data_IF_399830691030
#
_entry.id   IF_399830691030
#
_cell.length_a   1.000
_cell.length_b   1.000
_cell.length_c   1.000
_cell.angle_alpha   90.00
_cell.angle_beta   90.00
_cell.angle_gamma   90.00
#
_symmetry.space_group_name_H-M   'P 1'
#
loop_
_entity.id
_entity.type
_entity.pdbx_description
1 polymer ?
#
# COMPACT_ATOMS: atom_id res chain seq x y z
N UNK A 1 -16.80 3.89 37.94
CA UNK A 1 -16.18 2.39 38.47
C UNK A 1 -16.19 1.85 36.69
N UNK A 2 -15.19 1.77 36.28
CA UNK A 2 -14.66 1.79 34.62
C UNK A 2 -14.53 0.10 34.88
N UNK A 3 -14.72 -0.94 34.56
CA UNK A 3 -14.43 -2.18 34.20
C UNK A 3 -13.10 -2.56 33.59
N UNK A 4 -11.93 -3.15 34.04
CA UNK A 4 -10.99 -3.36 33.58
C UNK A 4 -11.49 -4.72 32.74
N UNK A 5 -10.92 -4.83 31.43
CA UNK A 5 -11.55 -6.25 31.11
C UNK A 5 -10.22 -7.19 31.26
N UNK A 6 -10.11 -7.81 31.88
CA UNK A 6 -9.06 -9.23 31.77
C UNK A 6 -9.23 -9.48 30.80
N UNK A 7 -7.21 -9.69 30.63
CA UNK A 7 -6.69 -9.92 29.09
C UNK A 7 -7.21 -11.15 28.89
N UNK A 8 -7.55 -10.67 27.70
CA UNK A 8 -7.70 -12.34 26.35
C UNK A 8 -6.83 -12.80 26.03
N UNK A 9 -6.49 -14.51 26.32
CA UNK A 9 -5.50 -15.14 25.48
C UNK A 9 -5.71 -16.16 24.94
N UNK A 10 -5.31 -16.63 23.67
CA UNK A 10 -5.52 -17.46 23.15
C UNK A 10 -4.16 -18.38 22.37
N UNK A 11 -4.44 -19.57 23.01
CA UNK A 11 -3.40 -20.62 22.69
C UNK A 11 -3.47 -21.57 21.19
N UNK A 12 -2.38 -21.24 20.73
CA UNK A 12 -2.80 -22.43 19.50
C UNK A 12 -1.40 -23.52 19.67
N UNK A 13 -1.87 -25.31 19.55
CA UNK A 13 -1.34 -25.93 19.93
C UNK A 13 -1.49 -26.87 18.59
N UNK A 14 -0.77 -27.25 18.19
CA UNK A 14 -0.47 -28.30 16.92
C UNK A 14 0.56 -29.72 18.05
N UNK A 15 -0.62 -30.45 17.70
CA UNK A 15 -0.24 -31.83 18.40
C UNK A 15 0.47 -32.91 17.13
N UNK A 16 1.42 -34.09 17.17
CA UNK A 16 1.72 -35.56 16.38
C UNK A 16 2.40 -34.56 15.09
N UNK A 17 2.95 -33.73 15.10
CA UNK A 17 3.88 -32.93 13.94
C UNK A 17 5.36 -32.34 14.85
N UNK A 18 6.30 -32.33 14.07
CA UNK A 18 7.47 -31.62 14.18
C UNK A 18 7.66 -30.46 12.81
N UNK A 19 7.06 -30.38 12.76
CA UNK A 19 6.85 -29.35 11.46
C UNK A 19 5.87 -28.05 11.62
N UNK A 20 6.22 -27.09 11.82
CA UNK A 20 5.34 -25.89 12.27
C UNK A 20 5.05 -25.04 10.55
N UNK A 21 4.74 -25.31 9.22
CA UNK A 21 4.76 -25.06 8.30
C UNK A 21 2.90 -24.97 8.20
N UNK A 22 2.44 -25.29 8.98
CA UNK A 22 0.83 -25.91 8.83
C UNK A 22 0.73 -24.17 10.10
N UNK A 23 1.35 -23.85 10.80
CA UNK A 23 1.17 -22.97 11.82
C UNK A 23 1.22 -21.54 11.27
N UNK A 24 2.78 -21.83 10.62
CA UNK A 24 2.99 -20.44 9.71
C UNK A 24 1.91 -20.30 8.40
N UNK A 25 1.57 -21.14 8.06
CA UNK A 25 0.64 -20.76 6.79
C UNK A 25 -0.71 -20.36 6.98
N UNK A 26 -1.11 -20.76 8.35
CA UNK A 26 -2.46 -20.38 9.21
C UNK A 26 -2.49 -19.10 9.35
N UNK A 27 -1.10 -18.41 9.67
CA UNK A 27 -0.95 -17.30 10.72
C UNK A 27 -0.41 -16.27 9.38
N UNK A 28 0.11 -16.66 8.15
CA UNK A 28 0.12 -16.19 7.11
C UNK A 28 -1.21 -15.33 6.67
N UNK A 29 -2.23 -16.60 6.33
CA UNK A 29 -3.36 -16.60 5.85
C UNK A 29 -3.87 -15.29 6.21
N UNK A 30 -4.54 -15.90 8.13
CA UNK A 30 -4.94 -14.60 8.64
C UNK A 30 -4.53 -13.44 8.88
N UNK A 31 -3.28 -13.25 9.01
CA UNK A 31 -2.48 -11.97 8.54
C UNK A 31 -2.75 -11.19 7.28
N UNK A 32 -3.17 -11.75 5.86
CA UNK A 32 -3.29 -11.69 4.67
C UNK A 32 -4.80 -11.12 4.58
N UNK A 33 -5.30 -12.02 5.67
CA UNK A 33 -7.08 -11.81 5.39
C UNK A 33 -7.29 -10.24 6.08
N UNK A 34 -6.95 -10.15 7.44
CA UNK A 34 -6.74 -8.93 8.37
C UNK A 34 -6.30 -7.67 7.23
N UNK A 35 -4.83 -8.04 6.76
CA UNK A 35 -4.57 -6.76 5.47
C UNK A 35 -5.42 -6.69 4.81
N UNK A 36 -5.98 -7.42 3.92
CA UNK A 36 -7.26 -7.60 2.94
C UNK A 36 -7.90 -6.62 3.37
N UNK A 37 -8.91 -7.26 4.59
CA UNK A 37 -10.29 -6.27 5.32
C UNK A 37 -9.39 -4.72 5.66
N UNK A 38 -8.45 -4.51 6.27
CA UNK A 38 -8.20 -3.19 6.37
C UNK A 38 -7.40 -2.89 4.74
N UNK A 39 -7.32 -3.31 4.20
CA UNK A 39 -6.85 -2.56 2.75
C UNK A 39 -7.21 -2.57 1.63
N UNK A 40 -8.71 -3.02 1.41
CA UNK A 40 -9.76 -3.31 0.49
C UNK A 40 -10.61 -1.62 0.26
N UNK A 41 -9.96 -0.95 -0.80
CA UNK A 41 -10.90 0.04 -0.90
C UNK A 41 -10.50 1.35 -0.29
N UNK A 42 -8.97 1.51 0.83
CA UNK A 42 -9.32 2.08 1.54
C UNK A 42 -7.97 2.49 1.35
N UNK A 43 -7.38 4.39 1.22
CA UNK A 43 -5.76 4.90 0.91
C UNK A 43 -5.55 5.73 2.10
N UNK A 44 -4.29 5.13 2.91
CA UNK A 44 -3.62 5.72 4.01
C UNK A 44 -2.70 6.84 3.51
N UNK A 45 -3.17 8.16 4.03
CA UNK A 45 -2.73 9.18 3.66
C UNK A 45 -1.71 9.68 4.95
N UNK A 46 -0.48 9.63 5.13
CA UNK A 46 0.61 9.85 6.07
C UNK A 46 1.25 11.72 5.97
N UNK A 47 1.26 12.40 6.54
CA UNK A 47 2.11 13.31 7.12
C UNK A 47 3.18 13.33 8.00
N UNK A 48 4.27 14.42 7.65
CA UNK A 48 5.55 14.48 8.51
C UNK A 48 5.00 14.59 10.11
N UNK A 49 5.89 13.97 10.95
CA UNK A 49 5.35 14.74 12.17
C UNK A 49 6.04 16.15 12.54
N UNK A 50 5.30 17.02 13.03
CA UNK A 50 5.85 18.84 13.34
C UNK A 50 6.99 18.64 14.10
N UNK A 51 7.67 18.08 14.77
CA UNK A 51 8.52 17.91 15.96
C UNK A 51 9.18 16.45 15.60
N UNK A 52 9.05 15.42 14.97
CA UNK A 52 10.06 14.11 15.00
C UNK A 52 9.87 13.51 13.21
N UNK A 53 11.20 12.86 13.48
CA UNK A 53 11.47 12.26 12.22
C UNK A 53 10.88 10.60 11.72
N UNK A 54 9.18 11.28 12.34
CA UNK A 54 8.21 9.99 11.85
C UNK A 54 6.64 10.40 11.00
N UNK A 55 6.83 9.53 10.18
CA UNK A 55 5.04 9.78 9.61
C UNK A 55 4.43 9.17 10.19
N UNK A 56 3.14 10.22 10.45
CA UNK A 56 2.13 9.88 11.48
C UNK A 56 0.66 9.67 9.93
N UNK A 57 -0.26 8.85 10.71
CA UNK A 57 -1.43 8.65 9.70
C UNK A 57 -2.26 9.61 9.75
N UNK A 58 -2.70 10.15 8.89
CA UNK A 58 -3.51 11.32 8.96
C UNK A 58 -4.46 11.51 9.06
N UNK A 59 -5.39 10.75 7.42
CA UNK A 59 -6.60 10.08 7.40
C UNK A 59 -6.40 8.89 6.46
N UNK A 60 -7.53 8.13 7.10
CA UNK A 60 -8.00 6.52 5.76
C UNK A 60 -9.04 7.01 4.93
N UNK A 61 -8.76 7.37 3.78
CA UNK A 61 -10.12 8.10 2.99
C UNK A 61 -10.28 6.54 1.86
N UNK A 62 -11.66 6.28 1.37
CA UNK A 62 -11.98 5.35 0.25
C UNK A 62 -10.68 5.53 -1.35
N UNK A 63 -10.08 4.50 -2.14
CA UNK A 63 -9.88 4.79 -3.03
C UNK A 63 -10.77 5.59 -3.87
N UNK A 64 -10.79 6.60 -4.76
CA UNK A 64 -11.27 7.13 -5.71
C UNK A 64 -11.55 6.43 -6.65
N UNK A 65 -12.55 5.86 -7.32
CA UNK A 65 -12.59 5.33 -8.56
C UNK A 65 -12.01 6.07 -10.02
N UNK A 66 -11.19 5.07 -10.94
CA UNK A 66 -10.53 5.57 -11.60
C UNK A 66 -11.25 6.69 -12.57
N UNK A 67 -12.03 6.52 -12.78
CA UNK A 67 -13.50 7.24 -13.92
C UNK A 67 -13.68 8.38 -13.79
N UNK A 68 -13.21 9.05 -12.54
CA UNK A 68 -13.84 10.34 -11.79
C UNK A 68 -12.17 11.00 -12.29
N UNK A 69 -11.28 10.33 -12.70
CA UNK A 69 -10.13 11.61 -12.60
C UNK A 69 -9.84 12.07 -14.23
N UNK A 70 -10.61 12.90 -14.95
CA UNK A 70 -10.65 13.12 -16.58
C UNK A 70 -9.06 13.99 -16.63
N UNK A 71 -8.00 13.34 -17.09
CA UNK A 71 -7.17 13.54 -17.96
C UNK A 71 -7.47 12.76 -19.32
N UNK A 72 -6.55 13.54 -20.00
CA UNK A 72 -6.53 12.86 -21.46
C UNK A 72 -6.45 10.89 -21.49
N UNK A 73 -7.44 10.78 -22.20
CA UNK A 73 -6.63 8.78 -21.72
C UNK A 73 -5.98 8.23 -22.43
N UNK A 74 -5.06 9.15 -22.84
CA UNK A 74 -3.96 8.39 -23.58
C UNK A 74 -2.55 8.79 -22.67
N UNK A 75 -2.47 9.59 -21.76
CA UNK A 75 -1.81 10.05 -21.11
C UNK A 75 -2.07 9.22 -19.82
N UNK A 76 -3.01 8.80 -19.14
CA UNK A 76 -3.96 8.26 -17.78
C UNK A 76 -3.07 6.84 -18.24
N UNK A 77 -2.84 6.03 -19.57
CA UNK A 77 -3.32 5.12 -19.92
C UNK A 77 -1.19 4.74 -19.82
N UNK A 78 -0.67 5.84 -20.01
CA UNK A 78 0.64 5.65 -20.72
C UNK A 78 1.40 5.84 -19.49
N UNK A 79 1.19 6.91 -18.38
CA UNK A 79 1.69 6.60 -17.27
C UNK A 79 1.41 5.70 -16.50
N UNK A 80 0.28 4.96 -16.41
CA UNK A 80 0.09 3.78 -15.88
C UNK A 80 0.80 2.69 -16.15
N UNK A 81 0.57 2.16 -17.49
CA UNK A 81 1.65 1.25 -18.07
C UNK A 81 2.72 1.73 -17.64
N UNK A 82 3.84 2.74 -17.66
CA UNK A 82 5.03 3.12 -17.18
C UNK A 82 5.12 2.32 -15.68
N UNK A 83 3.91 2.63 -14.62
CA UNK A 83 3.84 2.49 -13.43
C UNK A 83 3.91 0.83 -12.95
N UNK A 84 3.07 0.57 -13.81
CA UNK A 84 2.94 -0.87 -13.62
C UNK A 84 4.02 -2.20 -14.44
N UNK A 85 4.74 -1.20 -15.23
CA UNK A 85 6.21 -1.83 -16.37
C UNK A 85 7.30 -1.62 -14.98
N UNK A 86 7.57 -0.64 -14.25
CA UNK A 86 8.11 -0.39 -13.64
C UNK A 86 8.32 -0.91 -12.10
N UNK A 87 7.34 -1.63 -11.75
CA UNK A 87 7.31 -2.31 -10.55
C UNK A 87 7.29 -4.02 -10.80
N UNK A 88 7.56 -4.14 -12.13
CA UNK A 88 7.88 -5.99 -12.68
C UNK A 88 9.46 -6.24 -11.92
N UNK A 89 9.14 -7.40 -12.45
CA UNK A 89 10.36 -8.15 -11.10
C UNK A 89 11.79 -7.62 -12.50
N UNK A 90 11.72 -7.76 -13.60
CA UNK A 90 12.38 -7.33 -14.39
C UNK A 90 13.11 -6.42 -14.56
N UNK A 91 12.04 -5.21 -14.42
CA UNK A 91 12.98 -3.83 -14.49
C UNK A 91 13.59 -3.70 -12.67
N UNK A 92 13.01 -3.96 -12.28
CA UNK A 92 14.09 -4.20 -11.06
C UNK A 92 15.14 -4.98 -11.24
N UNK A 93 15.21 -5.56 -11.64
CA UNK A 93 16.77 -6.81 -11.89
C UNK A 93 17.47 -6.21 -12.46
N UNK A 94 17.08 -5.22 -13.81
CA UNK A 94 18.04 -4.32 -14.68
C UNK A 94 18.48 -2.71 -13.82
N UNK A 95 17.72 -2.58 -13.34
CA UNK A 95 18.22 -1.65 -12.02
C UNK A 95 19.39 -1.93 -11.13
N UNK A 96 19.03 -3.03 -11.04
CA UNK A 96 20.23 -3.66 -9.84
C UNK A 96 21.48 -4.16 -10.58
N UNK A 97 20.93 -5.16 -11.16
CA UNK A 97 22.15 -5.51 -12.12
C UNK A 97 23.36 -4.26 -12.87
N UNK A 98 22.42 -2.37 -12.89
CA UNK A 98 22.91 -1.45 -13.75
C UNK A 98 23.90 -0.53 -12.68
N UNK A 99 23.37 -1.26 -11.04
CA UNK A 99 23.74 -0.25 -9.99
C UNK A 99 23.08 0.90 -10.25
N UNK A 100 21.52 0.78 -10.53
CA UNK A 100 21.01 2.38 -10.36
C UNK A 100 20.20 2.24 -9.18
N UNK A 101 19.94 3.60 -8.36
CA UNK A 101 18.56 3.49 -7.32
C UNK A 101 17.33 3.30 -7.65
N UNK A 102 16.79 2.19 -7.44
CA UNK A 102 15.66 1.97 -8.06
C UNK A 102 14.25 2.61 -7.35
N UNK A 103 14.33 3.76 -8.30
CA UNK A 103 13.01 4.89 -8.09
C UNK A 103 13.09 5.81 -9.04
N UNK A 104 11.72 5.79 -8.85
CA UNK A 104 11.14 6.82 -10.42
C UNK A 104 10.59 7.94 -10.10
N UNK A 105 10.40 9.01 -10.65
CA UNK A 105 9.66 10.14 -10.37
C UNK A 105 8.86 10.74 -11.64
N UNK A 106 7.56 11.03 -11.21
CA UNK A 106 6.82 11.59 -12.20
C UNK A 106 6.78 13.22 -11.77
N UNK A 107 6.39 14.02 -12.89
CA UNK A 107 6.25 15.36 -12.83
C UNK A 107 5.03 15.56 -13.82
N UNK A 108 3.91 16.01 -13.32
CA UNK A 108 2.56 16.57 -13.29
C UNK A 108 2.62 17.95 -13.45
N UNK A 109 2.67 18.73 -14.74
CA UNK A 109 2.58 20.27 -14.50
C UNK A 109 1.38 20.37 -15.56
N UNK A 110 1.06 21.43 -15.52
CA UNK A 110 -0.28 22.40 -16.15
C UNK A 110 -1.06 23.66 -15.39
N UNK A 111 -1.88 23.68 -16.05
CA UNK A 111 -2.89 25.41 -15.57
C UNK A 111 -3.54 24.77 -13.77
N UNK A 112 -3.71 25.38 -13.01
CA UNK A 112 -4.24 24.99 -11.69
C UNK A 112 -5.74 24.71 -11.82
N UNK A 113 -6.26 23.26 -11.15
CA UNK A 113 -7.60 22.80 -11.94
C UNK A 113 -6.89 22.05 -12.71
N UNK A 114 -6.44 21.60 -13.58
CA UNK A 114 -6.70 20.55 -14.42
C UNK A 114 -6.25 19.05 -14.07
N UNK A 115 -6.76 18.60 -12.72
CA UNK A 115 -7.18 17.24 -11.76
C UNK A 115 -5.65 16.86 -11.67
N UNK A 116 -4.92 17.26 -11.73
CA UNK A 116 -3.24 16.85 -11.15
C UNK A 116 -2.97 16.00 -9.96
N UNK A 117 -3.11 16.85 -8.47
CA UNK A 117 -3.96 15.87 -7.31
C UNK A 117 -5.22 14.76 -7.32
N UNK A 118 -5.60 15.21 -8.14
CA UNK A 118 -7.11 13.75 -8.52
C UNK A 118 -6.05 12.63 -8.60
N UNK A 119 -5.47 13.16 -9.86
CA UNK A 119 -4.84 12.03 -10.19
C UNK A 119 -3.56 10.92 -9.61
N UNK A 120 -3.33 11.60 -8.75
CA UNK A 120 -2.50 10.95 -7.94
C UNK A 120 -2.76 10.50 -6.42
N UNK A 121 -4.18 10.34 -6.21
CA UNK A 121 -5.10 10.11 -5.44
C UNK A 121 -5.73 8.59 -5.91
N UNK A 122 -5.46 8.33 -7.20
CA UNK A 122 -6.11 7.10 -7.82
C UNK A 122 -5.41 5.76 -8.18
#
# INVERSE_FOLDING_TARGET
SSKTRDPESISLSMWWTRDAQPLKSFLSEALKTMLREDSEGRVDIYVKHMWLPIWTKAVSKERRDRDTVILDEDLADYVLADIRHFFTKKTADWYHNAGIPYRRGYLLYGPPGCGKTSFAQV
#
